data_IF_140575490497
#
_entry.id   IF_140575490497
#
_cell.length_a   1.000
_cell.length_b   1.000
_cell.length_c   1.000
_cell.angle_alpha   90.00
_cell.angle_beta   90.00
_cell.angle_gamma   90.00
#
_symmetry.space_group_name_H-M   'P 1'
#
loop_
_entity.id
_entity.type
_entity.pdbx_description
1 polymer ?
#
# COMPACT_ATOMS: atom_id res chain seq x y z
N UNK A 1 -1.56 -32.44 -1.16
CA UNK A 1 -1.87 -31.29 -2.47
C UNK A 1 -0.99 -30.96 -2.31
N UNK A 2 -0.69 -30.12 -4.01
CA UNK A 2 0.26 -29.42 -4.53
C UNK A 2 0.41 -28.18 -4.22
N UNK A 3 1.93 -27.88 -3.58
CA UNK A 3 2.61 -26.62 -3.25
C UNK A 3 3.29 -26.15 -4.16
N UNK A 4 2.68 -25.13 -5.12
CA UNK A 4 3.65 -24.95 -6.36
C UNK A 4 4.31 -23.90 -5.78
N UNK A 5 5.62 -23.96 -5.24
CA UNK A 5 6.46 -23.10 -5.03
C UNK A 5 7.00 -22.42 -6.78
N UNK A 6 6.33 -21.28 -6.80
CA UNK A 6 6.47 -20.62 -7.58
C UNK A 6 7.74 -19.64 -7.43
N UNK A 7 8.91 -20.08 -8.01
CA UNK A 7 10.16 -19.05 -7.06
C UNK A 7 10.16 -17.79 -7.90
N UNK A 8 9.26 -17.01 -6.72
CA UNK A 8 9.61 -15.65 -7.07
C UNK A 8 11.02 -15.55 -7.18
N UNK A 9 11.50 -14.47 -8.75
CA UNK A 9 12.88 -13.80 -8.76
C UNK A 9 13.25 -13.20 -7.49
N UNK A 10 14.31 -13.80 -6.43
CA UNK A 10 14.33 -12.66 -5.86
C UNK A 10 14.65 -11.92 -5.92
N UNK A 11 13.90 -10.73 -5.81
CA UNK A 11 13.92 -9.01 -6.25
C UNK A 11 15.06 -8.76 -5.19
N UNK A 12 16.08 -8.44 -5.75
CA UNK A 12 17.77 -7.86 -5.65
C UNK A 12 17.31 -7.08 -4.24
N UNK A 13 17.95 -7.41 -3.16
CA UNK A 13 17.90 -7.49 -1.83
C UNK A 13 18.02 -5.69 -1.97
N UNK A 14 18.80 -4.54 -2.25
CA UNK A 14 18.83 -3.46 -2.64
C UNK A 14 17.51 -2.39 -3.22
N UNK A 15 16.36 -3.52 -3.86
CA UNK A 15 15.54 -2.82 -4.40
C UNK A 15 14.09 -3.59 -3.59
N UNK A 16 14.36 -4.49 -2.89
CA UNK A 16 13.48 -4.96 -1.61
C UNK A 16 13.39 -3.36 -0.77
N UNK A 17 14.90 -3.70 -0.49
CA UNK A 17 14.91 -2.30 0.56
C UNK A 17 14.46 -1.04 0.33
N UNK A 18 14.63 -0.52 -0.92
CA UNK A 18 14.18 0.81 -1.75
C UNK A 18 12.72 0.53 -1.39
N UNK A 19 11.75 -0.37 -1.70
CA UNK A 19 10.82 -0.68 -2.32
C UNK A 19 9.69 -0.78 -0.99
N UNK A 20 10.28 -1.11 -0.19
CA UNK A 20 9.84 -1.11 1.27
C UNK A 20 9.90 0.12 2.09
N UNK A 21 11.20 1.00 1.62
CA UNK A 21 11.25 2.21 2.14
C UNK A 21 10.31 3.37 1.95
N UNK A 22 9.77 3.20 0.15
CA UNK A 22 8.61 3.52 -0.60
C UNK A 22 7.36 3.34 -0.28
N UNK A 23 7.11 2.25 0.39
CA UNK A 23 5.89 2.15 1.03
C UNK A 23 5.73 2.40 2.22
N UNK A 24 6.57 2.43 3.18
CA UNK A 24 6.22 3.43 4.05
C UNK A 24 6.64 4.83 3.96
N UNK A 25 7.07 5.74 3.11
CA UNK A 25 7.10 7.17 2.56
C UNK A 25 5.49 7.10 2.17
N UNK A 26 4.81 6.00 1.38
CA UNK A 26 3.28 6.31 0.81
C UNK A 26 2.48 5.90 2.12
N UNK A 27 2.93 5.64 3.39
CA UNK A 27 1.76 5.22 4.50
C UNK A 27 2.18 6.21 5.60
N UNK A 28 3.29 7.13 5.18
CA UNK A 28 3.37 8.58 6.04
C UNK A 28 2.67 9.55 5.05
N UNK A 29 2.62 9.42 3.71
CA UNK A 29 2.20 10.52 3.44
C UNK A 29 0.99 10.66 2.40
N UNK A 30 0.23 9.38 2.41
CA UNK A 30 -1.06 9.04 2.33
C UNK A 30 -1.53 10.03 1.48
N UNK A 31 -1.80 11.22 2.41
CA UNK A 31 -2.81 12.03 2.58
C UNK A 31 -2.72 13.88 1.19
N UNK A 32 -0.99 13.15 1.10
CA UNK A 32 -0.92 13.97 0.00
C UNK A 32 -1.56 13.60 -1.96
N UNK A 33 -1.57 14.24 -2.57
CA UNK A 33 -2.10 14.02 -3.53
C UNK A 33 -0.44 13.11 -4.58
N UNK A 34 -0.52 11.35 -4.25
CA UNK A 34 0.81 10.84 -4.51
C UNK A 34 0.24 10.30 -6.23
N UNK A 35 0.41 10.70 -6.85
CA UNK A 35 0.82 10.36 -8.06
C UNK A 35 1.80 9.75 -8.67
N UNK A 36 2.57 9.44 -9.94
CA UNK A 36 3.06 8.42 -10.64
C UNK A 36 4.46 9.41 -10.51
N UNK A 37 4.61 10.55 -10.49
CA UNK A 37 5.79 11.25 -10.76
C UNK A 37 6.40 11.70 -9.32
N UNK A 38 5.61 11.31 -8.50
CA UNK A 38 6.21 11.33 -6.80
C UNK A 38 6.65 10.40 -6.70
N UNK A 39 6.15 9.07 -7.06
CA UNK A 39 6.75 7.73 -6.67
C UNK A 39 7.97 7.08 -7.44
N UNK A 40 8.19 7.89 -8.90
CA UNK A 40 9.35 8.06 -9.16
C UNK A 40 10.30 8.64 -8.96
N UNK A 41 10.14 9.62 -8.66
CA UNK A 41 11.16 11.06 -7.98
C UNK A 41 11.85 10.41 -6.75
N UNK A 42 10.43 9.97 -5.79
CA UNK A 42 11.04 9.56 -4.63
C UNK A 42 11.98 7.92 -4.70
N UNK A 43 11.40 7.64 -5.04
CA UNK A 43 12.72 5.92 -5.54
C UNK A 43 13.05 5.74 -6.25
N UNK A 44 13.71 6.74 -7.43
CA UNK A 44 14.22 6.86 -8.59
C UNK A 44 14.10 5.77 -9.79
N UNK A 45 13.03 4.91 -9.34
CA UNK A 45 12.60 4.14 -10.36
C UNK A 45 11.82 4.74 -11.47
N UNK A 46 11.54 3.70 -12.86
CA UNK A 46 10.40 4.23 -13.75
C UNK A 46 9.35 3.71 -13.24
N UNK A 47 8.16 4.43 -13.88
CA UNK A 47 6.63 3.89 -13.76
C UNK A 47 6.59 2.22 -14.05
N UNK A 48 7.18 2.03 -15.32
CA UNK A 48 7.30 0.22 -15.32
C UNK A 48 8.05 -0.54 -14.51
N UNK A 49 9.23 -0.07 -14.17
CA UNK A 49 9.81 -0.60 -12.91
C UNK A 49 9.14 -0.55 -11.46
N UNK A 50 8.42 0.91 -11.16
CA UNK A 50 7.33 0.47 -9.97
C UNK A 50 6.08 -0.70 -9.97
N UNK A 51 5.56 -0.78 -11.09
CA UNK A 51 4.58 -1.42 -11.40
C UNK A 51 5.24 -3.34 -11.04
N UNK A 52 6.11 -3.04 -12.04
CA UNK A 52 7.08 -5.00 -12.22
C UNK A 52 7.25 -5.03 -10.33
N UNK A 53 7.95 -4.16 -9.95
CA UNK A 53 8.23 -4.03 -8.74
C UNK A 53 7.56 -4.49 -7.13
N UNK A 54 6.27 -3.55 -7.67
CA UNK A 54 4.87 -3.72 -6.88
C UNK A 54 4.14 -5.23 -7.02
N UNK A 55 3.81 -5.34 -8.48
CA UNK A 55 4.00 -6.57 -8.60
C UNK A 55 4.49 -7.63 -8.52
N UNK A 56 5.79 -7.59 -8.41
CA UNK A 56 6.52 -9.31 -7.62
C UNK A 56 6.13 -8.98 -6.36
N UNK A 57 6.26 -7.66 -5.70
CA UNK A 57 6.86 -8.04 -3.77
C UNK A 57 4.87 -8.12 -3.21
N UNK A 58 3.93 -7.37 -3.49
CA UNK A 58 2.85 -7.16 -2.89
C UNK A 58 1.92 -7.37 -3.76
N UNK A 59 2.05 -8.07 -4.98
CA UNK A 59 0.61 -8.71 -6.17
C UNK A 59 -0.05 -7.51 -6.23
N UNK A 60 -0.37 -6.37 -5.96
CA UNK A 60 -0.41 -5.38 -6.21
C UNK A 60 -0.22 -3.87 -7.13
N UNK A 61 -0.89 -2.59 -7.96
CA UNK A 61 -0.45 -1.74 -8.12
C UNK A 61 0.01 -0.82 -7.59
N UNK A 62 1.39 -0.05 -7.45
CA UNK A 62 1.31 1.53 -6.26
C UNK A 62 0.08 2.05 -6.47
N UNK A 63 -0.81 2.08 -7.47
CA UNK A 63 -1.98 3.35 -6.93
C UNK A 63 -2.99 2.23 -6.40
N UNK A 64 -3.25 1.37 -6.37
CA UNK A 64 -4.00 0.09 -5.37
C UNK A 64 -3.59 0.42 -4.38
N UNK A 65 -1.90 0.24 -4.03
CA UNK A 65 -1.38 -0.10 -2.76
C UNK A 65 -2.17 1.59 -2.05
N UNK A 66 -1.76 2.61 -2.46
CA UNK A 66 -2.16 3.78 -2.06
C UNK A 66 -3.46 3.89 -1.60
N UNK A 67 -4.12 3.37 -2.46
CA UNK A 67 -5.84 3.55 -2.28
C UNK A 67 -6.10 2.76 -0.95
N UNK A 68 -5.37 1.65 -1.20
CA UNK A 68 -5.50 0.76 0.10
C UNK A 68 -4.86 1.24 1.45
N UNK A 69 -3.78 1.79 1.66
CA UNK A 69 -3.60 2.46 2.43
C UNK A 69 -4.29 3.86 2.87
N UNK A 70 -5.22 4.73 2.35
CA UNK A 70 -6.15 5.53 2.43
C UNK A 70 -7.63 5.27 3.00
N UNK A 71 -7.58 3.81 2.65
CA UNK A 71 -8.74 3.33 2.85
C UNK A 71 -8.82 2.62 4.53
N UNK A 72 -7.25 2.02 4.73
CA UNK A 72 -7.11 1.62 6.41
C UNK A 72 -7.06 2.50 7.37
N UNK A 73 -6.38 3.67 6.91
CA UNK A 73 -6.70 4.63 7.98
C UNK A 73 -7.43 4.91 7.91
N UNK A 74 -8.45 5.51 7.08
CA UNK A 74 -10.32 6.13 6.98
C UNK A 74 -10.67 4.93 8.00
N UNK A 75 -10.58 3.40 7.53
CA UNK A 75 -11.33 2.32 8.06
C UNK A 75 -10.56 2.67 10.18
N UNK A 76 -9.59 3.09 9.92
CA UNK A 76 -9.03 2.73 11.47
C UNK A 76 -9.83 4.63 12.34
N UNK A 77 -9.60 5.58 11.85
CA UNK A 77 -10.07 6.37 11.80
C UNK A 77 -11.78 6.07 12.41
N UNK A 78 -12.35 5.71 11.57
CA UNK A 78 -13.87 5.42 11.75
C UNK A 78 -14.41 4.34 13.03
N UNK A 79 -13.12 3.02 13.09
CA UNK A 79 -13.45 2.96 14.23
C UNK A 79 -13.58 2.94 15.36
N UNK A 80 -12.57 4.62 15.56
CA UNK A 80 -12.62 5.34 16.52
C UNK A 80 -13.46 6.83 16.93
N UNK A 81 -14.42 6.73 15.67
CA UNK A 81 -15.73 7.88 15.76
C UNK A 81 -16.70 7.43 15.15
N UNK A 82 -16.93 5.93 15.87
CA UNK A 82 -18.64 5.69 15.80
C UNK A 82 -19.09 5.70 17.81
N UNK A 83 -19.34 6.77 18.44
CA UNK A 83 -20.16 6.47 19.50
C UNK A 83 -21.30 5.74 18.77
N UNK A 84 -21.52 4.97 19.70
CA UNK A 84 -23.59 4.08 19.69
C UNK A 84 -24.17 5.08 19.13
N UNK A 85 -24.77 4.32 17.81
CA UNK A 85 -25.74 5.10 17.60
C UNK A 85 -27.41 4.28 17.13
N UNK A 86 -26.87 3.01 18.35
CA UNK A 86 -28.14 2.54 18.63
C UNK A 86 -28.64 2.44 20.05
N UNK A 87 -28.04 3.48 20.98
CA UNK A 87 -28.91 3.59 22.08
C UNK A 87 -29.79 4.53 22.14
N UNK A 88 -30.84 4.19 21.49
CA UNK A 88 -32.21 4.44 21.72
C UNK A 88 -32.96 3.45 20.74
N UNK A 89 -33.90 2.32 21.52
CA UNK A 89 -35.34 1.79 21.34
C UNK A 89 -35.62 1.41 22.82
N UNK A 90 -36.10 2.33 23.59
CA UNK A 90 -36.56 1.89 24.70
C UNK A 90 -37.57 1.06 24.49
N UNK A 91 -37.86 -0.20 25.44
CA UNK A 91 -39.60 -0.66 25.59
C UNK A 91 -39.39 -1.78 26.67
#
# INVERSE_FOLDING_TARGET
>A
MRSTTKKRSPLSASNAKRLEELCVWITENFDQTLGWTQLTNKSGFSKEQLVELFQLYKQVTPMAFIRHVRQQHKNNLTINLQPDLFEKIKN
#
